data_IF_587818562416
#
_entry.id   IF_587818562416
#
_cell.length_a   1.000
_cell.length_b   1.000
_cell.length_c   1.000
_cell.angle_alpha   90.00
_cell.angle_beta   90.00
_cell.angle_gamma   90.00
#
_symmetry.space_group_name_H-M   'P 1'
#
loop_
_entity.id
_entity.type
_entity.pdbx_description
1 polymer ?
#
# COMPACT_ATOMS: atom_id res chain seq x y z
N UNK A 1 20.89 -50.13 -53.89
CA UNK A 1 21.69 -48.84 -53.58
C UNK A 1 20.79 -47.90 -52.97
N UNK A 2 19.26 -47.85 -53.55
CA UNK A 2 18.46 -46.92 -52.74
C UNK A 2 17.63 -47.51 -51.78
N UNK A 3 17.87 -48.52 -51.24
CA UNK A 3 16.76 -49.25 -50.46
C UNK A 3 17.91 -48.64 -48.54
N UNK A 4 19.02 -48.73 -48.76
CA UNK A 4 20.34 -48.36 -47.89
C UNK A 4 20.20 -46.79 -47.49
N UNK A 5 19.83 -46.06 -48.60
CA UNK A 5 19.73 -44.55 -48.62
C UNK A 5 18.53 -44.38 -48.03
N UNK A 6 17.48 -44.69 -48.40
CA UNK A 6 16.21 -44.53 -47.40
C UNK A 6 16.30 -44.56 -46.20
N UNK A 7 16.81 -46.16 -45.53
CA UNK A 7 17.18 -46.30 -43.94
C UNK A 7 17.81 -45.45 -43.32
N UNK A 8 18.98 -44.92 -44.22
CA UNK A 8 19.69 -44.00 -43.17
C UNK A 8 19.26 -42.71 -43.14
N UNK A 9 18.05 -42.15 -44.71
CA UNK A 9 17.37 -40.73 -44.37
C UNK A 9 16.27 -41.06 -42.69
N UNK A 10 15.56 -42.28 -42.82
CA UNK A 10 14.59 -42.59 -41.65
C UNK A 10 15.76 -42.76 -40.21
N UNK A 11 16.97 -43.16 -40.27
CA UNK A 11 17.57 -43.05 -38.96
C UNK A 11 17.87 -41.71 -38.56
N UNK A 12 17.93 -40.97 -39.60
CA UNK A 12 18.24 -39.91 -39.71
C UNK A 12 17.27 -38.72 -38.91
N UNK A 13 16.04 -39.17 -39.47
CA UNK A 13 15.16 -38.12 -39.08
C UNK A 13 14.34 -38.91 -37.58
N UNK A 14 14.44 -39.75 -37.12
CA UNK A 14 14.09 -40.50 -35.81
C UNK A 14 15.17 -39.63 -34.83
N UNK A 15 16.66 -39.63 -35.09
CA UNK A 15 17.31 -38.96 -34.29
C UNK A 15 17.34 -37.54 -34.23
N UNK A 16 17.12 -37.02 -35.05
CA UNK A 16 16.44 -35.44 -35.08
C UNK A 16 15.29 -35.24 -33.99
N UNK A 17 14.21 -36.50 -34.36
CA UNK A 17 13.12 -36.45 -33.71
C UNK A 17 13.24 -36.49 -32.23
N UNK A 18 14.33 -37.00 -31.70
CA UNK A 18 14.84 -37.40 -29.98
C UNK A 18 15.72 -36.36 -30.00
N UNK A 19 16.48 -36.01 -30.46
CA UNK A 19 16.86 -34.23 -30.41
C UNK A 19 16.30 -33.32 -30.15
N UNK A 20 15.23 -33.19 -30.32
CA UNK A 20 14.12 -31.92 -30.46
C UNK A 20 13.43 -32.32 -29.26
N UNK A 21 13.02 -33.59 -28.78
CA UNK A 21 12.12 -33.75 -28.12
C UNK A 21 12.84 -33.86 -26.42
N UNK A 22 14.24 -33.96 -26.83
CA UNK A 22 15.39 -33.94 -25.46
C UNK A 22 15.29 -32.08 -25.22
N UNK A 23 15.62 -30.90 -26.32
CA UNK A 23 16.04 -30.23 -26.24
C UNK A 23 14.53 -29.44 -25.53
N UNK A 24 13.13 -29.53 -25.78
CA UNK A 24 12.16 -29.08 -25.73
C UNK A 24 11.86 -29.44 -24.00
N UNK A 25 12.19 -30.93 -23.93
CA UNK A 25 12.89 -31.71 -22.06
C UNK A 25 13.46 -30.34 -21.31
N UNK A 26 14.63 -30.46 -21.72
CA UNK A 26 16.04 -29.36 -21.24
C UNK A 26 14.92 -27.89 -21.02
N UNK A 27 14.32 -27.09 -21.74
CA UNK A 27 14.12 -26.34 -22.15
C UNK A 27 13.18 -26.21 -20.83
N UNK A 28 11.91 -27.56 -20.93
CA UNK A 28 10.98 -26.96 -20.37
C UNK A 28 11.23 -27.63 -18.59
N UNK A 29 12.47 -28.12 -18.57
CA UNK A 29 12.91 -28.23 -17.31
C UNK A 29 13.95 -27.04 -16.36
N UNK A 30 14.55 -26.31 -17.39
CA UNK A 30 15.28 -25.14 -16.99
C UNK A 30 14.24 -24.42 -16.48
N UNK A 31 13.44 -24.05 -17.54
CA UNK A 31 12.18 -23.10 -17.00
C UNK A 31 11.29 -23.29 -15.23
N UNK A 32 11.31 -24.64 -15.31
CA UNK A 32 10.83 -24.97 -13.83
C UNK A 32 11.41 -24.77 -12.61
N UNK A 33 13.14 -25.30 -13.16
CA UNK A 33 13.84 -24.81 -12.22
C UNK A 33 14.32 -23.62 -11.78
N UNK A 34 13.84 -22.79 -13.08
CA UNK A 34 14.29 -21.21 -12.22
C UNK A 34 12.82 -21.01 -11.46
N UNK A 35 11.28 -21.47 -11.89
CA UNK A 35 10.07 -21.32 -11.11
C UNK A 35 10.34 -21.41 -9.71
N UNK A 36 11.60 -22.95 -9.30
CA UNK A 36 11.49 -23.32 -7.95
C UNK A 36 12.76 -22.55 -7.76
N UNK A 37 13.67 -22.47 -8.48
CA UNK A 37 15.25 -21.65 -7.67
C UNK A 37 14.94 -19.73 -7.17
N UNK A 38 13.43 -19.38 -7.71
CA UNK A 38 13.88 -18.04 -7.51
C UNK A 38 13.31 -17.73 -6.22
N UNK A 39 14.05 -17.10 -5.38
CA UNK A 39 14.03 -16.77 -3.93
C UNK A 39 12.63 -16.41 -4.32
N UNK A 40 11.32 -16.63 -3.48
CA UNK A 40 10.03 -16.18 -3.31
C UNK A 40 10.31 -14.99 -2.35
N UNK A 41 11.08 -13.70 -2.32
CA UNK A 41 11.40 -12.75 -1.55
C UNK A 41 9.96 -11.88 -1.21
N UNK A 42 9.66 -12.30 -0.10
CA UNK A 42 8.37 -11.45 0.34
C UNK A 42 8.65 -10.44 0.29
N UNK A 43 8.05 -9.61 -0.62
CA UNK A 43 7.66 -8.19 -0.69
C UNK A 43 7.03 -7.45 0.26
N UNK A 44 7.74 -6.79 1.07
CA UNK A 44 7.35 -5.84 2.34
C UNK A 44 6.64 -4.95 1.91
N UNK A 45 5.38 -4.22 2.16
CA UNK A 45 5.39 -2.12 2.14
C UNK A 45 6.27 -1.48 2.92
N UNK A 46 5.72 -0.38 2.63
CA UNK A 46 6.02 0.44 3.60
C UNK A 46 5.60 0.53 5.15
N UNK A 47 6.27 0.30 6.04
CA UNK A 47 5.46 0.42 7.64
C UNK A 47 6.25 1.69 8.15
N UNK A 48 7.07 1.83 7.96
CA UNK A 48 7.50 3.51 7.55
C UNK A 48 9.04 4.01 7.39
N UNK A 49 9.16 4.97 7.22
CA UNK A 49 10.37 5.58 6.60
C UNK A 49 11.74 6.08 7.23
N UNK A 50 12.86 5.86 6.88
CA UNK A 50 14.19 6.35 7.97
C UNK A 50 14.02 7.92 7.42
N UNK A 51 13.98 8.79 8.74
CA UNK A 51 14.16 10.16 8.68
C UNK A 51 15.09 10.22 9.57
N UNK A 52 16.31 11.47 9.44
CA UNK A 52 16.73 12.01 10.84
C UNK A 52 16.19 13.00 11.13
N UNK A 53 15.12 13.43 10.70
CA UNK A 53 14.20 14.50 10.78
C UNK A 53 12.94 14.11 11.64
N UNK A 54 12.58 15.14 12.96
CA UNK A 54 11.42 14.91 13.45
C UNK A 54 10.11 14.99 12.65
N UNK A 55 9.92 14.23 11.59
CA UNK A 55 8.76 14.12 10.23
C UNK A 55 7.82 12.72 10.86
N UNK A 56 6.72 12.73 10.41
CA UNK A 56 6.06 11.58 10.44
C UNK A 56 4.73 11.78 9.64
N UNK A 57 3.69 10.69 9.40
CA UNK A 57 2.62 11.17 8.66
C UNK A 57 1.34 10.23 9.50
N UNK A 58 0.61 11.03 10.15
CA UNK A 58 -1.09 10.77 10.72
C UNK A 58 -1.59 10.33 9.29
N UNK A 59 -2.46 8.84 9.49
CA UNK A 59 -3.11 8.68 8.47
C UNK A 59 -4.51 8.38 9.05
N UNK A 60 -5.02 8.12 7.98
CA UNK A 60 -6.73 7.99 8.39
C UNK A 60 -7.49 6.74 7.35
N UNK A 61 -7.98 5.50 7.39
CA UNK A 61 -8.45 4.66 7.19
C UNK A 61 -9.62 5.37 6.92
N UNK A 62 -10.90 5.59 6.02
CA UNK A 62 -12.45 6.10 5.95
C UNK A 62 -13.16 4.64 5.05
N UNK A 63 -13.80 3.97 5.79
CA UNK A 63 -14.32 2.64 5.10
C UNK A 63 -15.92 3.25 5.49
N UNK A 64 -15.87 3.35 6.78
CA UNK A 64 -17.90 3.14 6.76
C UNK A 64 -17.99 4.90 7.92
N UNK A 65 -19.31 5.21 7.92
CA UNK A 65 -19.42 6.54 8.37
C UNK A 65 -18.65 7.46 8.07
N UNK A 66 -19.50 8.73 8.18
CA UNK A 66 -18.25 10.54 7.95
C UNK A 66 -18.58 11.21 9.01
N UNK A 67 -19.40 11.20 10.49
CA UNK A 67 -20.29 11.73 11.57
C UNK A 67 -18.99 12.22 12.06
N UNK A 68 -17.80 11.57 12.68
CA UNK A 68 -16.09 12.20 12.77
C UNK A 68 -15.27 12.97 12.08
N UNK A 69 -15.93 12.84 10.90
CA UNK A 69 -14.50 13.25 9.42
C UNK A 69 -14.81 15.06 9.76
N UNK A 70 -15.66 15.60 10.33
CA UNK A 70 -15.91 16.98 9.90
C UNK A 70 -15.05 17.25 10.95
N UNK A 71 -15.74 16.75 12.05
CA UNK A 71 -14.36 17.15 13.51
C UNK A 71 -12.97 16.90 13.15
N UNK A 72 -12.58 15.63 12.58
CA UNK A 72 -11.11 15.19 12.73
C UNK A 72 -10.79 16.41 11.04
N UNK A 73 -11.41 16.70 10.28
CA UNK A 73 -10.69 17.41 9.56
C UNK A 73 -10.59 19.59 10.12
N UNK A 74 -11.55 19.29 11.00
CA UNK A 74 -11.48 21.13 11.80
C UNK A 74 -10.15 20.94 12.59
N UNK A 75 -10.18 19.99 13.00
CA UNK A 75 -8.78 19.78 14.74
C UNK A 75 -7.46 19.56 13.35
N UNK A 76 -7.42 18.89 12.52
CA UNK A 76 -5.74 19.30 11.46
C UNK A 76 -6.08 20.17 10.68
N UNK A 77 -7.31 21.50 10.46
CA UNK A 77 -6.97 22.90 10.37
C UNK A 77 -6.61 23.60 11.56
N UNK A 78 -7.38 23.63 12.66
CA UNK A 78 -6.51 24.36 13.88
C UNK A 78 -5.41 23.77 13.91
N UNK A 79 -4.94 22.81 13.53
CA UNK A 79 -3.55 22.47 14.09
C UNK A 79 -2.22 22.66 12.78
N UNK A 80 -2.69 23.79 11.26
CA UNK A 80 -2.68 23.72 10.26
C UNK A 80 -1.45 22.29 9.75
N UNK A 81 -2.70 20.97 9.77
CA UNK A 81 -1.69 20.09 9.30
C UNK A 81 -2.42 19.79 8.11
N UNK A 82 -1.68 19.14 6.84
CA UNK A 82 -1.91 18.38 6.06
C UNK A 82 -1.89 16.73 6.15
N UNK A 83 -2.64 15.69 5.71
CA UNK A 83 -2.36 14.65 6.07
C UNK A 83 -2.83 13.62 4.83
N UNK A 84 -2.41 12.35 5.12
CA UNK A 84 -3.68 11.38 4.08
C UNK A 84 -4.72 11.03 4.43
N UNK A 85 -5.60 10.37 3.17
CA UNK A 85 -6.78 9.86 4.00
C UNK A 85 -6.72 8.79 2.99
N UNK A 86 -6.69 7.52 3.46
CA UNK A 86 -6.96 6.22 2.81
C UNK A 86 -8.31 6.12 2.33
N UNK A 87 -9.14 6.02 1.41
CA UNK A 87 -10.36 5.98 0.80
C UNK A 87 -10.74 5.00 0.29
N UNK A 88 -11.79 4.07 0.48
CA UNK A 88 -12.37 3.00 -0.33
C UNK A 88 -13.76 3.69 -1.05
N UNK A 89 -13.58 3.54 -2.62
CA UNK A 89 -14.62 3.25 -3.28
C UNK A 89 -16.29 3.63 -2.77
N UNK A 90 -16.96 3.13 -1.90
CA UNK A 90 -17.99 3.05 -2.06
C UNK A 90 -18.57 4.00 -0.79
N UNK A 91 -17.41 4.19 -0.24
CA UNK A 91 -17.47 5.37 1.05
C UNK A 91 -17.19 6.31 0.08
N UNK A 92 -16.95 6.83 -0.71
CA UNK A 92 -16.63 8.05 -1.56
C UNK A 92 -18.07 7.95 -2.44
N UNK A 93 -18.39 7.11 -2.95
CA UNK A 93 -20.03 6.74 -3.36
C UNK A 93 -20.85 7.19 -2.70
N UNK A 94 -21.03 7.04 -1.37
CA UNK A 94 -22.01 7.44 -0.14
C UNK A 94 -21.34 8.61 0.12
N UNK A 95 -20.02 8.86 0.36
CA UNK A 95 -20.34 10.49 0.97
C UNK A 95 -18.92 11.36 0.00
N UNK A 96 -19.44 11.90 -0.83
CA UNK A 96 -18.68 12.22 -2.32
C UNK A 96 -18.59 14.04 -1.71
N UNK A 97 -19.34 14.39 -1.15
CA UNK A 97 -18.89 15.78 -0.27
C UNK A 97 -18.03 15.96 0.56
N UNK A 98 -18.29 14.83 1.53
CA UNK A 98 -17.05 14.84 2.41
C UNK A 98 -15.75 14.49 1.81
N UNK A 99 -15.35 13.63 0.98
CA UNK A 99 -14.10 13.45 -0.36
C UNK A 99 -13.59 14.54 -0.77
N UNK A 100 -14.61 15.48 -1.53
CA UNK A 100 -14.18 16.66 -2.30
C UNK A 100 -14.15 17.53 -1.06
N UNK A 101 -14.59 17.57 -0.03
CA UNK A 101 -13.75 18.50 1.18
C UNK A 101 -12.54 18.02 1.54
N UNK A 102 -12.32 16.75 1.87
CA UNK A 102 -10.82 16.59 1.96
C UNK A 102 -10.12 16.69 1.27
N UNK A 103 -9.65 16.53 -0.48
CA UNK A 103 -9.35 17.33 -1.08
C UNK A 103 -9.42 18.73 -1.16
N UNK A 104 -9.99 19.58 -0.97
CA UNK A 104 -10.32 21.49 -1.13
C UNK A 104 -9.73 21.84 0.27
N UNK A 105 -9.54 20.82 1.20
CA UNK A 105 -8.47 21.55 2.46
C UNK A 105 -7.45 20.82 2.38
N UNK A 106 -7.15 20.32 0.97
CA UNK A 106 -5.47 19.91 0.82
C UNK A 106 -4.84 18.72 1.33
N UNK A 107 -6.01 17.97 1.55
CA UNK A 107 -5.70 16.58 2.11
C UNK A 107 -4.88 15.54 1.14
N UNK A 108 -3.67 15.13 1.15
CA UNK A 108 -3.52 13.48 0.57
C UNK A 108 -4.85 12.80 -0.14
N UNK A 109 -5.31 11.94 -0.75
CA UNK A 109 -6.29 10.95 -1.06
C UNK A 109 -5.18 10.08 -1.43
N UNK A 110 -5.18 8.67 -0.89
CA UNK A 110 -4.55 7.07 -0.83
C UNK A 110 -6.26 6.78 -1.51
N UNK A 111 -5.63 5.45 -2.54
CA UNK A 111 -6.39 4.42 -2.69
C UNK A 111 -6.41 3.78 -1.44
N UNK A 112 -7.87 2.66 -1.46
CA UNK A 112 -8.30 1.85 -0.28
C UNK A 112 -9.17 0.72 -0.54
N UNK A 113 -8.68 0.52 -1.64
CA UNK A 113 -9.73 -0.50 -2.58
C UNK A 113 -10.99 -0.11 -2.32
N UNK A 114 -11.21 -0.75 -3.73
CA UNK A 114 -13.51 -0.49 -4.01
C UNK A 114 -14.36 -0.93 -3.03
N UNK A 115 -14.10 -2.23 -2.31
CA UNK A 115 -15.27 -2.92 -1.58
C UNK A 115 -14.53 -3.48 -0.02
N UNK A 116 -13.08 -3.05 -0.05
CA UNK A 116 -12.52 -3.48 1.45
C UNK A 116 -12.72 -4.36 1.56
N UNK A 117 -12.37 -5.38 0.52
CA UNK A 117 -11.87 -6.86 0.24
C UNK A 117 -10.41 -7.43 1.11
N UNK A 118 -10.26 -8.60 1.45
CA UNK A 118 -9.02 -9.10 1.98
C UNK A 118 -8.28 -9.43 0.42
N UNK A 119 -7.53 -8.15 -0.04
CA UNK A 119 -6.82 -8.09 -1.13
C UNK A 119 -5.73 -9.21 -1.46
N UNK A 120 -4.63 -9.21 -0.10
CA UNK A 120 -3.60 -10.53 -0.56
C UNK A 120 -3.82 -12.13 -0.82
N UNK A 121 -5.47 -12.15 -0.73
CA UNK A 121 -5.99 -13.60 -1.26
C UNK A 121 -6.20 -13.30 -2.80
N UNK A 122 -6.86 -12.14 -3.02
CA UNK A 122 -7.06 -12.02 -4.97
C UNK A 122 -6.46 -12.53 -5.97
N UNK A 123 -7.11 -13.02 -6.76
CA UNK A 123 -6.39 -12.75 -8.56
C UNK A 123 -5.65 -11.51 -8.48
N UNK A 124 -4.59 -11.71 -9.36
CA UNK A 124 -4.05 -9.73 -10.04
C UNK A 124 -5.04 -9.72 -11.18
N UNK A 125 -5.99 -10.15 -11.45
CA UNK A 125 -7.05 -8.99 -12.23
C UNK A 125 -7.94 -9.04 -10.90
N UNK A 126 -8.43 -9.16 -9.99
CA UNK A 126 -9.22 -8.46 -9.15
C UNK A 126 -8.44 -7.80 -8.05
N UNK A 127 -7.18 -7.29 -8.23
CA UNK A 127 -6.40 -7.14 -7.67
C UNK A 127 -6.58 -5.36 -8.66
N UNK A 128 -6.20 -5.73 -9.67
CA UNK A 128 -6.35 -4.01 -10.71
C UNK A 128 -8.13 -4.22 -10.94
N UNK A 129 -8.95 -4.64 -10.48
CA UNK A 129 -10.18 -4.27 -10.95
C UNK A 129 -10.63 -3.26 -9.53
N UNK A 130 -10.03 -3.55 -8.54
CA UNK A 130 -10.81 -2.73 -6.93
C UNK A 130 -9.56 -1.61 -6.96
N UNK A 131 -8.37 -1.82 -7.75
CA UNK A 131 -7.30 -0.67 -7.23
C UNK A 131 -8.01 0.54 -8.57
N UNK A 132 -8.37 -0.03 -10.07
CA UNK A 132 -8.42 0.99 -10.99
C UNK A 132 -9.97 1.67 -10.46
N UNK A 133 -10.49 0.89 -9.94
CA UNK A 133 -12.36 1.38 -9.75
C UNK A 133 -12.18 2.49 -8.95
N UNK A 134 -11.57 2.17 -7.90
CA UNK A 134 -11.26 3.49 -6.94
C UNK A 134 -10.01 4.48 -7.01
N UNK A 135 -9.36 4.16 -8.29
CA UNK A 135 -8.53 5.23 -8.55
C UNK A 135 -9.70 6.15 -9.42
N UNK A 136 -10.58 5.66 -10.47
CA UNK A 136 -11.45 6.44 -11.03
C UNK A 136 -12.03 7.31 -10.24
N UNK A 137 -13.16 6.52 -9.39
CA UNK A 137 -13.93 7.54 -8.39
C UNK A 137 -13.32 8.48 -7.69
N UNK A 138 -12.03 8.35 -7.25
CA UNK A 138 -11.06 9.60 -6.93
C UNK A 138 -11.11 10.15 -7.48
N UNK A 139 -10.66 10.27 -8.87
CA UNK A 139 -10.04 11.22 -10.05
C UNK A 139 -11.64 11.94 -10.69
N UNK A 140 -12.05 11.06 -10.45
CA UNK A 140 -13.59 12.46 -10.97
C UNK A 140 -14.29 13.08 -9.69
N UNK A 141 -14.20 12.19 -8.58
CA UNK A 141 -15.28 13.06 -7.16
C UNK A 141 -14.04 14.09 -6.79
N UNK A 142 -13.07 14.02 -6.55
CA UNK A 142 -12.18 15.01 -6.03
C UNK A 142 -10.80 15.63 -7.17
N UNK A 143 -10.80 15.22 -8.39
CA UNK A 143 -9.85 15.64 -9.29
C UNK A 143 -8.70 14.97 -8.53
N UNK A 144 -8.10 14.26 -7.29
CA UNK A 144 -6.88 13.72 -7.00
C UNK A 144 -6.55 12.83 -8.31
N UNK A 145 -4.78 12.61 -8.52
CA UNK A 145 -4.29 11.22 -8.72
C UNK A 145 -3.63 11.06 -8.17
N UNK A 146 -4.41 9.47 -7.14
CA UNK A 146 -3.53 9.01 -5.73
C UNK A 146 -2.45 8.11 -6.49
N UNK A 147 -1.01 8.28 -5.56
CA UNK A 147 -0.13 7.51 -5.84
C UNK A 147 0.15 6.45 -4.67
N UNK A 148 -0.54 7.29 -4.04
CA UNK A 148 -0.58 6.04 -2.62
C UNK A 148 -1.57 4.87 -2.22
N UNK A 149 -1.58 3.29 -1.91
CA UNK A 149 -2.10 2.76 -1.98
C UNK A 149 -1.95 2.25 -0.39
N UNK A 150 -3.32 1.95 0.18
CA UNK A 150 -3.20 0.59 1.40
C UNK A 150 -3.89 -0.48 1.64
N UNK A 151 -3.69 -1.50 1.77
CA UNK A 151 -4.44 -2.94 1.45
C UNK A 151 -5.93 -2.91 2.91
N UNK A 152 -7.06 -2.88 2.47
CA UNK A 152 -7.80 -3.36 3.82
C UNK A 152 -7.71 -4.58 4.44
N UNK A 153 -7.45 -4.17 5.88
CA UNK A 153 -7.21 -5.12 7.07
C UNK A 153 -5.55 -5.06 7.79
N UNK A 154 -5.09 -4.80 6.22
CA UNK A 154 -3.17 -4.58 6.48
C UNK A 154 -2.85 -6.07 5.45
N UNK A 155 -4.11 -6.43 4.74
CA UNK A 155 -4.09 -8.38 3.96
C UNK A 155 -3.05 -7.78 2.81
N UNK A 156 -1.95 -8.52 2.70
CA UNK A 156 -1.21 -8.36 1.41
C UNK A 156 -0.31 -9.52 1.06
N UNK A 157 0.12 -9.75 -0.55
CA UNK A 157 0.99 -10.69 -0.83
C UNK A 157 1.59 -10.18 -1.71
N UNK A 158 2.55 -11.21 -2.15
CA UNK A 158 3.84 -10.24 -3.92
C UNK A 158 3.12 -10.20 -4.74
N UNK A 159 2.12 -10.83 -5.03
CA UNK A 159 0.79 -10.37 -6.13
C UNK A 159 0.18 -8.77 -5.82
N UNK A 160 -0.41 -8.42 -4.70
CA UNK A 160 -0.56 -7.14 -4.13
C UNK A 160 0.47 -6.46 -4.73
N UNK A 161 1.19 -6.80 -3.91
CA UNK A 161 2.27 -5.33 -3.74
C UNK A 161 2.72 -5.00 -5.44
N UNK A 162 3.34 -6.39 -6.15
CA UNK A 162 4.23 -6.36 -7.18
C UNK A 162 2.82 -5.28 -8.54
N UNK A 163 1.49 -5.89 -8.43
CA UNK A 163 0.46 -5.38 -8.51
C UNK A 163 -0.08 -3.98 -8.86
N UNK A 164 0.17 -3.70 -7.62
CA UNK A 164 0.38 -2.02 -7.21
C UNK A 164 1.26 -1.33 -7.83
N UNK A 165 2.53 -1.95 -7.20
CA UNK A 165 3.63 -0.92 -7.57
C UNK A 165 3.24 -0.79 -9.72
N UNK A 166 3.12 -2.06 -10.06
CA UNK A 166 2.91 -1.58 -11.56
C UNK A 166 1.95 -0.72 -12.44
N UNK A 167 0.90 -0.60 -11.31
CA UNK A 167 -0.64 0.10 -11.74
C UNK A 167 0.02 1.71 -10.63
N UNK A 168 1.36 2.05 -10.40
CA UNK A 168 1.95 3.08 -10.16
C UNK A 168 2.12 3.69 -8.98
N UNK A 169 1.27 2.61 -7.54
CA UNK A 169 0.66 3.08 -6.53
C UNK A 169 2.31 2.78 -5.09
N UNK A 170 2.54 3.50 -4.50
CA UNK A 170 3.50 2.76 -3.28
C UNK A 170 2.48 2.55 -2.40
N UNK A 171 2.87 0.91 -2.05
CA UNK A 171 1.96 0.29 -0.78
C UNK A 171 2.08 0.42 0.67
N UNK A 172 0.94 0.92 1.23
CA UNK A 172 2.08 2.08 2.47
C UNK A 172 0.87 0.66 3.56
N UNK A 173 1.40 1.22 4.62
CA UNK A 173 1.12 0.16 5.98
C UNK A 173 1.74 1.27 7.07
N UNK A 174 1.55 0.73 8.54
CA UNK A 174 1.89 1.92 9.44
C UNK A 174 2.50 0.94 10.91
N UNK A 175 3.46 1.92 11.54
CA UNK A 175 4.17 1.03 12.41
C UNK A 175 3.70 1.69 13.58
N UNK A 176 2.64 2.36 13.85
CA UNK A 176 1.86 2.96 14.84
C UNK A 176 0.11 2.49 14.81
N UNK A 177 0.03 1.53 15.31
CA UNK A 177 -1.70 1.55 15.20
C UNK A 177 -2.28 1.90 16.45
N UNK A 178 -3.20 2.92 16.39
CA UNK A 178 -4.11 3.72 17.18
C UNK A 178 -5.18 2.79 17.99
N UNK A 179 -5.31 1.76 17.36
CA UNK A 179 -6.45 0.82 17.65
C UNK A 179 -7.97 1.16 17.68
N UNK A 180 -8.21 2.76 17.67
CA UNK A 180 -9.12 3.03 17.82
C UNK A 180 -10.55 3.01 17.55
N UNK A 181 -11.13 1.73 16.61
CA UNK A 181 -11.94 1.00 16.10
C UNK A 181 -12.24 -0.08 17.22
N UNK A 182 -11.18 -0.15 18.67
CA UNK A 182 -11.43 -0.81 19.49
C UNK A 182 -12.08 -0.18 20.57
N UNK A 183 -13.29 0.93 20.65
CA UNK A 183 -14.04 0.97 21.66
C UNK A 183 -12.90 1.49 22.64
N UNK A 184 -11.65 2.28 22.89
CA UNK A 184 -10.93 2.43 23.88
C UNK A 184 -10.91 3.93 23.82
N UNK A 185 -11.03 4.37 25.36
CA UNK A 185 -10.87 5.56 25.65
C UNK A 185 -10.06 6.68 25.05
N UNK A 186 -9.95 8.24 25.08
CA UNK A 186 -9.06 8.73 24.26
C UNK A 186 -7.56 9.00 24.90
N UNK A 187 -7.97 8.64 26.05
CA UNK A 187 -6.14 8.71 27.16
C UNK A 187 -5.69 7.75 26.49
N UNK A 188 -6.29 6.31 26.50
CA UNK A 188 -5.81 4.92 26.16
C UNK A 188 -5.39 5.60 24.65
N UNK A 189 -5.72 5.72 23.69
CA UNK A 189 -5.50 5.89 22.34
C UNK A 189 -4.18 6.80 22.15
N UNK A 190 -4.86 8.18 23.01
CA UNK A 190 -3.10 8.75 23.46
C UNK A 190 -1.75 8.47 23.81
N UNK A 191 -1.76 7.47 24.96
CA UNK A 191 -0.79 6.91 26.00
C UNK A 191 -0.27 5.82 24.75
N UNK A 192 -1.35 5.08 24.03
CA UNK A 192 -0.91 4.15 23.19
C UNK A 192 0.02 4.99 21.70
N UNK A 193 -0.21 5.64 20.91
CA UNK A 193 0.32 6.31 20.03
C UNK A 193 1.67 6.85 20.47
N UNK A 194 1.90 7.97 21.88
CA UNK A 194 2.67 8.63 21.99
C UNK A 194 3.80 8.01 22.70
N UNK A 195 3.90 6.86 23.00
CA UNK A 195 4.72 5.98 23.70
C UNK A 195 5.79 5.07 22.55
N UNK A 196 5.06 5.54 21.18
CA UNK A 196 5.34 4.09 19.55
C UNK A 196 5.97 4.93 18.88
N UNK A 197 5.09 6.04 18.84
CA UNK A 197 6.41 7.11 17.80
C UNK A 197 7.47 7.48 17.99
N UNK A 198 7.52 7.48 16.67
CA UNK A 198 9.43 8.14 16.26
C UNK A 198 9.44 8.68 15.00
N UNK A 199 11.07 9.35 14.44
CA UNK A 199 11.05 9.71 13.34
C UNK A 199 10.74 8.81 12.16
N UNK A 200 9.71 9.63 11.04
CA UNK A 200 9.24 8.81 10.00
C UNK A 200 8.25 7.41 10.27
N UNK A 201 7.42 7.54 11.69
CA UNK A 201 6.24 6.92 11.95
C UNK A 201 5.27 6.79 10.91
N UNK A 202 4.80 6.18 10.47
CA UNK A 202 3.26 6.03 9.98
C UNK A 202 2.09 5.93 10.97
N UNK A 203 0.93 6.61 11.30
CA UNK A 203 0.36 6.20 12.36
C UNK A 203 -1.17 6.07 11.69
N UNK A 204 -1.66 4.54 12.35
CA UNK A 204 -3.36 4.43 11.23
C UNK A 204 -4.10 5.20 12.55
N UNK A 205 -4.99 5.94 11.88
CA UNK A 205 -6.29 5.69 12.73
C UNK A 205 -7.78 5.95 11.80
N UNK A 206 -9.08 5.47 12.28
CA UNK A 206 -10.11 5.85 11.34
C UNK A 206 -10.78 6.85 11.12
N UNK A 207 -11.35 7.01 10.20
CA UNK A 207 -12.18 8.20 9.98
C UNK A 207 -13.70 7.88 10.98
N UNK A 208 -14.02 7.37 11.79
CA UNK A 208 -14.95 6.87 12.31
C UNK A 208 -14.76 6.50 13.65
N UNK A 209 -13.72 6.03 14.38
CA UNK A 209 -12.95 5.90 15.45
C UNK A 209 -13.68 6.57 16.65
N UNK A 210 -14.80 6.23 17.74
CA UNK A 210 -15.38 6.80 18.27
C UNK A 210 -15.06 8.64 19.35
N UNK A 211 -14.06 7.40 19.32
CA UNK A 211 -12.66 8.61 20.43
C UNK A 211 -11.60 9.34 19.51
N UNK A 212 -11.69 9.34 18.20
CA UNK A 212 -10.69 9.46 17.59
C UNK A 212 -10.26 11.23 17.61
N UNK A 213 -11.15 11.99 17.39
CA UNK A 213 -11.07 13.61 17.91
C UNK A 213 -10.91 13.92 19.10
N UNK A 214 -11.07 13.25 20.03
CA UNK A 214 -10.18 13.82 21.06
C UNK A 214 -9.02 13.21 21.25
N UNK A 215 -8.97 12.01 21.10
CA UNK A 215 -7.04 11.51 20.99
C UNK A 215 -6.57 12.38 20.02
N UNK A 216 -7.00 12.54 19.25
CA UNK A 216 -6.17 13.27 17.73
C UNK A 216 -5.92 14.75 18.65
N UNK A 217 -6.55 15.31 19.24
CA UNK A 217 -6.41 16.94 19.42
C UNK A 217 -4.84 16.78 20.96
N UNK A 218 -5.42 15.74 21.86
CA UNK A 218 -3.92 15.58 22.44
C UNK A 218 -2.77 15.45 21.50
N UNK A 219 -2.96 14.72 20.92
CA UNK A 219 -1.85 13.79 19.90
C UNK A 219 -1.20 14.87 18.79
N UNK A 220 -1.84 15.59 18.52
CA UNK A 220 -1.50 16.67 17.47
C UNK A 220 -0.87 18.01 18.33
N UNK A 221 -1.67 18.42 19.51
CA UNK A 221 -0.83 19.34 20.61
C UNK A 221 0.36 18.73 20.94
N UNK A 222 0.69 17.64 21.39
CA UNK A 222 1.91 16.65 21.93
C UNK A 222 3.07 16.39 20.88
N UNK A 223 2.36 16.04 19.93
CA UNK A 223 3.91 16.23 18.91
C UNK A 223 4.35 17.58 18.35
N UNK A 224 3.48 18.27 17.53
CA UNK A 224 3.89 19.61 17.14
C UNK A 224 4.65 20.52 18.35
N UNK A 225 4.55 19.85 19.68
CA UNK A 225 5.54 20.91 21.10
C UNK A 225 6.35 20.00 21.21
N UNK A 226 6.54 18.88 20.46
CA UNK A 226 7.73 18.15 20.87
C UNK A 226 8.82 18.65 19.30
N UNK A 227 8.33 19.29 18.68
CA UNK A 227 9.07 19.41 17.34
C UNK A 227 8.75 18.78 16.38
N UNK A 228 7.66 17.91 16.12
CA UNK A 228 7.47 16.97 15.15
C UNK A 228 6.30 17.83 13.95
N UNK A 229 7.02 17.43 12.38
CA UNK A 229 6.12 18.26 11.44
C UNK A 229 5.25 16.64 11.24
N UNK A 230 4.25 17.21 10.97
CA UNK A 230 2.98 15.94 10.75
C UNK A 230 2.81 16.53 8.85
N UNK A 231 3.16 15.68 8.08
CA UNK A 231 2.77 15.52 6.77
C UNK A 231 2.24 14.47 6.33
N UNK A 232 1.72 14.78 4.60
CA UNK A 232 1.10 13.52 3.96
C UNK A 232 1.92 12.25 3.96
N UNK A 233 1.79 11.26 3.60
CA UNK A 233 2.71 10.01 3.63
C UNK A 233 3.43 10.34 1.95
N UNK A 234 2.70 10.87 1.10
CA UNK A 234 4.07 10.78 -0.63
C UNK A 234 5.40 12.33 0.38
N UNK A 235 5.03 13.23 0.86
CA UNK A 235 6.12 13.88 1.54
C UNK A 235 6.86 13.18 2.59
N UNK A 236 6.25 12.20 2.88
CA UNK A 236 7.31 11.50 3.99
C UNK A 236 8.20 10.82 3.54
N UNK A 237 7.76 9.44 2.35
CA UNK A 237 8.58 9.10 1.45
C UNK A 237 9.91 9.40 0.85
N UNK A 238 11.19 8.13 1.12
CA UNK A 238 12.09 8.90 0.09
C UNK A 238 11.77 9.18 -1.50
N UNK A 239 12.43 9.95 -2.07
CA UNK A 239 12.04 10.00 -3.35
C UNK A 239 13.88 9.33 -4.13
N UNK A 240 13.61 9.14 -5.40
CA UNK A 240 15.08 8.27 -5.75
C UNK A 240 14.80 6.67 -5.70
N UNK A 241 16.24 6.30 -5.63
CA UNK A 241 16.96 5.18 -4.91
C UNK A 241 16.43 4.36 -3.28
N UNK A 242 16.04 3.71 -3.05
CA UNK A 242 15.47 3.39 -1.87
C UNK A 242 15.50 1.34 -1.84
N UNK A 243 15.77 0.93 -0.54
CA UNK A 243 15.22 -0.32 -0.55
C UNK A 243 14.41 -0.42 0.59
N UNK A 244 13.49 -1.36 0.81
CA UNK A 244 12.44 -1.36 2.35
C UNK A 244 13.05 -2.71 2.71
N UNK A 245 13.79 -2.65 4.31
CA UNK A 245 13.92 -3.79 5.01
C UNK A 245 13.32 -4.30 5.59
N UNK A 246 14.20 -5.37 6.06
CA UNK A 246 12.51 -6.83 6.78
C UNK A 246 11.93 -6.45 7.61
N UNK A 247 11.93 -4.98 8.05
CA UNK A 247 10.77 -4.29 9.24
C UNK A 247 9.57 -3.81 8.39
N UNK A 248 9.98 -3.46 7.17
CA UNK A 248 9.23 -2.33 6.64
C UNK A 248 9.87 -1.07 6.56
N UNK A 249 10.85 -0.54 7.00
CA UNK A 249 11.37 0.79 7.01
C UNK A 249 12.00 0.69 5.76
N UNK A 250 11.45 2.05 4.71
CA UNK A 250 11.66 2.46 3.83
C UNK A 250 13.26 3.53 3.66
N UNK A 251 14.88 2.83 3.76
CA UNK A 251 16.07 3.17 3.67
C UNK A 251 16.49 3.90 2.35
N UNK A 252 17.16 5.42 1.92
CA UNK A 252 18.04 5.71 0.69
C UNK A 252 19.11 4.57 0.83
N UNK A 253 19.25 4.23 -0.76
CA UNK A 253 20.78 3.66 -1.02
C UNK A 253 21.45 4.62 -0.91
N UNK A 254 22.49 4.51 0.31
CA UNK A 254 23.77 5.36 0.20
C UNK A 254 24.77 5.15 -1.04
N UNK A 255 25.00 5.92 -1.80
CA UNK A 255 26.44 6.11 -2.66
C UNK A 255 27.67 5.37 -1.49
#
# INVERSE_FOLDING_TARGET
MRILLLYKKYIALILCLITLLVVVGVIGFSNRLQSVFKPNDKLIPIYRVYTPEKKLAITFDAAWGSDKTPMILNLLKKYDVKTTFFLVGFWIEDYPEMAKRIAEEGHEIGNHSSTHPKMGSLSEEKIIEELQRTHDIIKETTGYEASVFRAPFGDYSNTLISTAEEFGYKVIQWDVDSLDWKNFSAKAIVDRVLSRVRNGSIILFHNNGKHTPEALDEILNKLISDGYKIVPVSELLIEGEYYIDHTGEQKPILD
#
